data_IF_683743291929
#
_entry.id   IF_683743291929
#
_cell.length_a   1.000
_cell.length_b   1.000
_cell.length_c   1.000
_cell.angle_alpha   90.00
_cell.angle_beta   90.00
_cell.angle_gamma   90.00
#
_symmetry.space_group_name_H-M   'P 1'
#
loop_
_entity.id
_entity.type
_entity.pdbx_description
1 polymer ?
#
# COMPACT_ATOMS: atom_id res chain seq x y z
N UNK A 1 -16.68 -14.89 -1.48
CA UNK A 1 -15.97 -13.92 -2.87
C UNK A 1 -15.90 -12.70 -2.00
N UNK A 2 -14.57 -11.91 -2.14
CA UNK A 2 -14.04 -10.87 -1.85
C UNK A 2 -14.64 -9.42 -1.89
N UNK A 3 -15.48 -9.02 -1.16
CA UNK A 3 -16.22 -7.79 -1.57
C UNK A 3 -15.19 -7.02 -1.73
N UNK A 4 -14.96 -6.62 -3.21
CA UNK A 4 -13.77 -5.80 -3.49
C UNK A 4 -13.58 -4.40 -2.91
N UNK A 5 -15.33 -3.91 -3.44
CA UNK A 5 -15.79 -2.83 -2.41
C UNK A 5 -15.60 -2.57 -1.35
N UNK A 6 -15.38 -3.61 -0.57
CA UNK A 6 -14.76 -3.51 0.93
C UNK A 6 -13.71 -3.18 1.37
N UNK A 7 -12.77 -4.17 0.29
CA UNK A 7 -11.04 -3.69 0.51
C UNK A 7 -10.69 -2.56 0.12
N UNK A 8 -11.45 -1.71 -0.67
CA UNK A 8 -11.56 -0.55 -1.30
C UNK A 8 -11.43 0.55 -0.49
N UNK A 9 -12.73 0.58 0.58
CA UNK A 9 -13.19 1.40 1.20
C UNK A 9 -12.33 1.27 2.66
N UNK A 10 -11.64 -0.15 2.85
CA UNK A 10 -10.68 0.03 3.98
C UNK A 10 -9.62 0.28 3.69
N UNK A 11 -8.77 -0.24 2.40
CA UNK A 11 -7.52 1.07 1.65
C UNK A 11 -8.03 2.46 2.00
N UNK A 12 -8.78 3.10 1.43
CA UNK A 12 -8.90 4.37 1.65
C UNK A 12 -9.05 4.99 3.00
N UNK A 13 -9.42 4.01 4.15
CA UNK A 13 -9.45 4.74 5.85
C UNK A 13 -7.96 4.78 5.78
N UNK A 14 -7.49 3.39 5.40
CA UNK A 14 -5.83 3.48 5.89
C UNK A 14 -5.34 4.73 5.27
N UNK A 15 -5.31 5.19 3.64
CA UNK A 15 -4.85 6.40 3.57
C UNK A 15 -5.66 7.74 4.49
N UNK A 16 -6.63 8.04 4.36
CA UNK A 16 -7.24 9.28 5.61
C UNK A 16 -6.60 9.02 6.87
N UNK A 17 -6.21 7.66 7.72
CA UNK A 17 -5.87 7.42 8.56
C UNK A 17 -4.36 8.03 8.62
N UNK A 18 -3.77 7.19 8.01
CA UNK A 18 -2.26 7.30 8.30
C UNK A 18 -1.23 8.74 7.63
N UNK A 19 -2.33 9.11 6.39
CA UNK A 19 -2.03 10.15 5.32
C UNK A 19 -0.81 9.55 4.66
N UNK A 20 -1.17 8.31 3.92
CA UNK A 20 0.04 7.94 3.08
C UNK A 20 -0.70 7.30 1.82
N UNK A 21 0.49 7.44 0.69
CA UNK A 21 -0.12 7.30 -0.69
C UNK A 21 -1.13 6.14 -0.50
N UNK A 22 -1.81 5.83 -1.73
CA UNK A 22 -2.60 4.32 -1.76
C UNK A 22 -1.90 3.06 -2.04
N UNK A 23 -0.51 3.03 -2.55
CA UNK A 23 0.45 2.33 -2.47
C UNK A 23 0.66 1.73 -1.02
N UNK A 24 1.23 2.59 -0.43
CA UNK A 24 1.65 2.55 0.83
C UNK A 24 0.22 2.01 2.01
N UNK A 25 -0.58 2.15 1.65
CA UNK A 25 -1.86 2.15 2.00
C UNK A 25 -2.81 0.85 1.95
N UNK A 26 -2.52 0.02 0.41
CA UNK A 26 -2.43 -1.34 -0.04
C UNK A 26 -1.59 -2.19 0.76
N UNK A 27 -0.31 -1.56 0.81
CA UNK A 27 0.47 -2.24 1.46
C UNK A 27 0.20 -2.35 3.18
N UNK A 28 0.21 -1.95 3.92
CA UNK A 28 0.21 -1.73 5.67
C UNK A 28 -1.86 -2.36 5.25
N UNK A 29 -2.63 -2.14 4.41
CA UNK A 29 -3.86 -3.08 4.69
C UNK A 29 -3.74 -4.44 4.48
N UNK A 30 -2.40 -4.94 3.45
CA UNK A 30 -2.35 -6.38 3.39
C UNK A 30 -1.00 -6.93 4.29
N UNK A 31 -1.06 -6.08 5.27
CA UNK A 31 0.48 -6.71 6.07
C UNK A 31 1.13 -7.15 5.80
N UNK A 32 1.71 -6.19 4.46
CA UNK A 32 2.87 -6.44 3.58
C UNK A 32 4.72 -5.75 3.89
N UNK A 33 5.24 -6.01 4.25
CA UNK A 33 6.66 -5.63 4.29
C UNK A 33 6.90 -4.93 3.14
N UNK A 34 7.78 -3.33 3.30
CA UNK A 34 7.71 -2.88 2.36
C UNK A 34 8.83 -3.91 1.05
N UNK A 35 10.03 -4.76 1.74
CA UNK A 35 11.01 -5.71 1.14
C UNK A 35 9.84 -6.75 0.34
N UNK A 36 8.85 -7.39 0.89
CA UNK A 36 7.80 -7.88 0.01
C UNK A 36 7.11 -7.35 -0.56
N UNK A 37 6.34 -6.15 -0.64
CA UNK A 37 5.72 -5.36 -1.69
C UNK A 37 6.75 -5.13 -2.97
N UNK A 38 7.90 -4.43 -2.36
CA UNK A 38 8.95 -4.23 -3.69
C UNK A 38 9.43 -5.39 -4.74
N UNK A 39 9.91 -6.64 -3.48
CA UNK A 39 9.92 -7.96 -4.15
C UNK A 39 8.59 -8.62 -5.11
N UNK A 40 7.15 -8.01 -4.54
CA UNK A 40 6.31 -8.45 -6.00
C UNK A 40 5.86 -7.22 -7.16
N UNK A 41 6.28 -6.49 -6.72
CA UNK A 41 6.45 -5.44 -7.77
C UNK A 41 7.74 -5.03 -8.44
N UNK A 42 8.16 -6.34 -8.41
CA UNK A 42 10.09 -6.19 -9.26
C UNK A 42 10.88 -5.35 -9.11
N UNK A 43 11.08 -4.34 -7.93
CA UNK A 43 11.61 -3.08 -7.49
C UNK A 43 12.15 -3.60 -6.52
N UNK A 44 13.14 -2.23 -6.16
CA UNK A 44 14.00 -1.86 -4.80
C UNK A 44 12.96 -1.42 -3.96
N UNK A 45 13.08 -1.67 -2.76
CA UNK A 45 12.29 -1.05 -1.74
C UNK A 45 12.37 0.28 -1.54
N UNK A 46 13.84 0.61 -2.10
CA UNK A 46 13.98 2.26 -1.73
C UNK A 46 13.48 2.89 -2.95
N UNK A 47 12.77 2.11 -4.00
CA UNK A 47 12.07 2.94 -5.28
C UNK A 47 10.73 2.85 -4.63
N UNK A 48 10.28 1.69 -3.90
CA UNK A 48 9.13 2.08 -3.27
C UNK A 48 8.61 2.69 -2.60
N UNK A 49 10.05 3.19 -1.93
CA UNK A 49 10.00 4.00 -0.43
C UNK A 49 9.56 5.83 -1.20
N UNK A 50 10.16 5.73 -2.42
CA UNK A 50 10.32 7.03 -3.18
C UNK A 50 8.54 7.31 -3.67
N UNK A 51 7.93 5.93 -4.08
CA UNK A 51 6.81 5.88 -4.75
C UNK A 51 5.85 6.07 -3.73
N UNK A 52 5.60 5.83 -2.84
CA UNK A 52 5.18 6.01 -1.69
C UNK A 52 4.94 7.15 -0.96
N UNK A 53 6.22 7.87 -0.82
CA UNK A 53 6.81 9.41 -0.49
C UNK A 53 6.05 10.27 -1.30
N UNK A 54 6.20 10.15 -2.46
CA UNK A 54 5.46 11.08 -3.97
C UNK A 54 3.82 10.91 -4.10
N UNK A 55 3.54 10.91 -2.56
CA UNK A 55 1.47 11.45 -2.75
C UNK A 55 1.19 12.52 -1.75
#
# INVERSE_FOLDING_TARGET
MIDAIKQEQAVALVMAQQKVSWLAAVRIYKHLSRTDAAKMLNITPESLARIEKKG
#
